data_IF_650307339650
#
_entry.id   IF_650307339650
#
_cell.length_a   1.000
_cell.length_b   1.000
_cell.length_c   1.000
_cell.angle_alpha   90.00
_cell.angle_beta   90.00
_cell.angle_gamma   90.00
#
_symmetry.space_group_name_H-M   'P 1'
#
loop_
_entity.id
_entity.type
_entity.pdbx_description
1 polymer ?
#
# COMPACT_ATOMS: atom_id res chain seq x y z
N UNK A 1 -3.15 -18.69 32.63
CA UNK A 1 -3.52 -17.47 32.51
C UNK A 1 -2.55 -16.74 31.44
N UNK A 2 -1.02 -17.05 31.20
CA UNK A 2 -0.30 -17.01 30.35
C UNK A 2 0.02 -17.72 28.99
N UNK A 3 -0.96 -18.64 29.01
CA UNK A 3 -1.15 -19.31 27.61
C UNK A 3 -1.84 -18.45 26.57
N UNK A 4 -3.29 -17.96 27.51
CA UNK A 4 -4.65 -16.85 26.45
C UNK A 4 -3.51 -15.70 26.38
N UNK A 5 -2.79 -15.15 27.26
CA UNK A 5 -2.59 -14.05 26.95
C UNK A 5 -1.49 -13.91 25.74
N UNK A 6 -0.94 -14.90 25.59
CA UNK A 6 0.58 -14.96 24.26
C UNK A 6 -0.39 -15.18 23.58
N UNK A 7 -1.90 -16.15 23.13
CA UNK A 7 -2.76 -16.18 22.17
C UNK A 7 -3.15 -14.82 22.01
N UNK A 8 -3.56 -14.20 22.56
CA UNK A 8 -4.00 -12.72 22.07
C UNK A 8 -3.22 -12.00 21.49
N UNK A 9 -1.95 -11.84 22.19
CA UNK A 9 -0.82 -10.74 21.43
C UNK A 9 -0.25 -11.46 19.97
N UNK A 10 -0.14 -12.62 19.55
CA UNK A 10 0.01 -13.22 18.63
C UNK A 10 -0.52 -12.44 17.46
N UNK A 11 0.45 -12.63 16.60
CA UNK A 11 -0.15 -11.93 14.87
C UNK A 11 -0.80 -13.00 15.08
N UNK A 12 -1.28 -14.49 15.15
CA UNK A 12 -2.66 -14.94 14.34
C UNK A 12 -3.69 -14.58 15.09
N UNK A 13 -3.44 -14.17 15.92
CA UNK A 13 -4.88 -13.27 16.43
C UNK A 13 -5.09 -11.70 16.31
N UNK A 14 -3.77 -11.31 16.37
CA UNK A 14 -4.27 -9.81 15.80
C UNK A 14 -4.50 -8.73 14.79
N UNK A 15 -3.87 -9.59 14.01
CA UNK A 15 -3.97 -9.49 12.12
C UNK A 15 -4.51 -10.56 11.54
N UNK A 16 -4.04 -11.92 11.67
CA UNK A 16 -4.15 -13.41 11.13
C UNK A 16 -5.77 -13.15 10.79
N UNK A 17 -6.55 -12.75 11.41
CA UNK A 17 -7.79 -12.83 11.16
C UNK A 17 -8.92 -12.11 10.32
N UNK A 18 -7.65 -11.11 9.99
CA UNK A 18 -8.36 -9.78 9.40
C UNK A 18 -8.21 -10.44 7.83
N UNK A 19 -9.83 -10.14 7.92
CA UNK A 19 -10.24 -10.19 5.81
C UNK A 19 -9.21 -9.69 5.16
N UNK A 20 -9.55 -10.41 3.75
CA UNK A 20 -8.36 -10.07 2.70
C UNK A 20 -8.67 -8.65 2.49
N UNK A 21 -7.83 -7.72 2.22
CA UNK A 21 -7.77 -6.50 1.76
C UNK A 21 -6.81 -6.08 0.71
N UNK A 22 -7.25 -4.49 0.34
CA UNK A 22 -6.16 -4.25 -0.49
C UNK A 22 -6.02 -2.92 -0.09
N UNK A 23 -4.16 -2.27 -0.19
CA UNK A 23 -3.85 -0.83 0.15
C UNK A 23 -2.95 -0.53 -1.19
N UNK A 24 -3.99 0.81 -1.43
CA UNK A 24 -3.58 1.45 -3.20
C UNK A 24 -2.59 3.04 -2.30
N UNK A 25 -1.89 3.29 -2.98
CA UNK A 25 -0.50 4.68 -3.25
C UNK A 25 -0.95 4.91 -4.53
N UNK A 26 -1.04 6.19 -4.63
CA UNK A 26 -0.84 7.30 -5.68
C UNK A 26 0.90 7.39 -5.45
N UNK A 27 1.83 6.98 -6.01
CA UNK A 27 3.03 7.70 -6.73
C UNK A 27 3.37 8.56 -7.32
N UNK A 28 4.17 9.02 -7.21
CA UNK A 28 4.78 10.41 -8.51
C UNK A 28 6.17 9.89 -8.69
N UNK A 29 7.05 9.62 -9.67
CA UNK A 29 8.52 9.60 -10.37
C UNK A 29 8.89 10.84 -11.21
N UNK A 30 9.60 11.14 -10.96
CA UNK A 30 10.50 12.21 -11.77
C UNK A 30 10.49 11.57 -13.46
N UNK A 31 10.24 12.43 -13.98
CA UNK A 31 10.46 12.35 -16.13
C UNK A 31 11.67 11.93 -15.90
N UNK A 32 12.47 11.44 -16.73
CA UNK A 32 13.87 10.61 -17.02
C UNK A 32 14.73 12.20 -17.84
N UNK A 33 13.38 13.08 -18.32
CA UNK A 33 14.65 13.79 -18.90
C UNK A 33 14.88 15.27 -18.20
N UNK A 34 16.66 15.32 -18.76
CA UNK A 34 17.17 16.25 -18.14
C UNK A 34 16.73 18.02 -18.48
N UNK A 35 15.42 17.90 -19.44
CA UNK A 35 14.89 18.78 -19.76
C UNK A 35 13.73 19.43 -19.93
N UNK A 36 12.94 18.29 -19.13
CA UNK A 36 11.75 18.59 -18.65
C UNK A 36 11.47 19.04 -17.00
N UNK A 37 11.46 20.49 -16.39
CA UNK A 37 11.07 21.04 -15.09
C UNK A 37 9.92 20.80 -15.03
N UNK A 38 9.40 19.72 -14.08
CA UNK A 38 8.55 19.46 -13.39
C UNK A 38 7.83 18.14 -13.97
N UNK A 39 7.86 17.82 -14.79
CA UNK A 39 7.09 16.43 -15.45
C UNK A 39 7.40 15.82 -14.76
N UNK A 40 6.27 14.85 -14.14
CA UNK A 40 6.05 13.27 -13.07
C UNK A 40 5.54 12.32 -13.33
N UNK A 41 6.01 11.28 -13.88
CA UNK A 41 5.09 10.04 -13.80
C UNK A 41 4.46 9.68 -13.15
N UNK A 42 2.82 9.53 -13.02
CA UNK A 42 1.90 9.51 -11.91
C UNK A 42 1.69 7.53 -11.69
N UNK A 43 2.01 6.49 -10.75
CA UNK A 43 2.45 5.39 -10.48
C UNK A 43 1.26 5.10 -9.44
N UNK A 44 0.83 3.46 -10.01
CA UNK A 44 -0.19 3.48 -8.82
C UNK A 44 0.04 1.66 -8.31
N UNK A 45 0.69 2.16 -6.70
CA UNK A 45 1.32 0.82 -6.25
C UNK A 45 -0.23 0.09 -5.73
N UNK A 46 -0.10 -1.22 -5.46
CA UNK A 46 -1.05 -2.36 -4.86
C UNK A 46 -0.57 -2.93 -4.31
N UNK A 47 -1.02 -3.17 -3.19
CA UNK A 47 -0.23 -4.02 -2.25
C UNK A 47 -1.62 -4.96 -1.46
N UNK A 48 -1.66 -6.43 -1.83
CA UNK A 48 -2.94 -7.23 -1.62
C UNK A 48 -2.26 -7.77 0.07
N UNK A 49 -3.55 -7.73 0.81
CA UNK A 49 -2.77 -8.94 2.16
C UNK A 49 -3.84 -9.40 2.58
N UNK A 50 -3.62 -10.88 3.06
CA UNK A 50 -4.44 -11.63 3.71
C UNK A 50 -3.71 -12.30 4.77
N UNK A 51 -4.90 -12.54 5.68
CA UNK A 51 -4.55 -12.65 6.89
C UNK A 51 -2.92 -12.33 7.66
N UNK A 52 -3.41 -10.80 7.27
CA UNK A 52 -2.08 -9.91 7.68
C UNK A 52 -0.64 -9.99 7.12
N UNK A 53 -0.89 -10.90 6.51
CA UNK A 53 0.24 -10.89 4.96
C UNK A 53 0.47 -10.46 4.23
N UNK A 54 1.26 -10.09 3.59
CA UNK A 54 1.80 -9.48 1.92
C UNK A 54 0.89 -10.70 1.34
N UNK A 55 0.01 -11.25 0.15
CA UNK A 55 -0.22 -12.00 -0.39
C UNK A 55 0.38 -11.34 -1.90
N UNK A 56 0.42 -9.90 -2.55
CA UNK A 56 1.21 -9.82 -3.65
C UNK A 56 1.13 -7.96 -3.52
N UNK A 57 2.32 -7.50 -4.75
CA UNK A 57 2.71 -6.63 -4.55
C UNK A 57 2.31 -6.18 -6.22
N UNK A 58 1.63 -4.80 -6.96
CA UNK A 58 1.78 -4.36 -7.94
C UNK A 58 2.38 -3.48 -7.95
N UNK A 59 2.62 -2.44 -9.10
CA UNK A 59 3.18 -1.54 -9.75
C UNK A 59 2.62 -1.09 -10.91
N UNK A 60 1.61 -0.13 -11.00
CA UNK A 60 0.64 -0.11 -12.38
C UNK A 60 1.29 1.56 -12.91
N UNK A 61 1.56 1.03 -14.08
CA UNK A 61 1.99 2.44 -15.05
C UNK A 61 0.87 3.18 -15.54
N UNK A 62 0.38 3.87 -15.46
CA UNK A 62 -0.65 4.42 -16.64
C UNK A 62 -0.56 4.52 -18.32
N UNK A 63 -1.77 4.13 -18.65
CA UNK A 63 -1.43 3.78 -19.93
C UNK A 63 -0.60 4.64 -21.10
N UNK A 64 -0.20 6.12 -20.97
CA UNK A 64 0.10 6.78 -21.46
C UNK A 64 1.94 6.69 -21.57
N UNK A 65 2.38 5.73 -20.28
CA UNK A 65 3.62 5.75 -19.71
C UNK A 65 4.72 4.48 -20.33
N UNK A 66 3.68 3.13 -20.57
CA UNK A 66 4.16 2.49 -20.51
C UNK A 66 4.99 1.85 -22.22
N UNK A 67 6.25 2.52 -22.02
CA UNK A 67 7.17 2.47 -22.70
C UNK A 67 8.94 2.14 -22.08
N UNK A 68 9.28 1.24 -21.76
CA UNK A 68 10.57 1.31 -20.88
C UNK A 68 10.83 1.59 -19.28
N UNK A 69 10.80 0.80 -18.39
CA UNK A 69 11.39 1.46 -17.18
C UNK A 69 11.37 -0.05 -15.95
N UNK A 70 12.80 0.05 -15.38
CA UNK A 70 13.66 -1.25 -15.42
C UNK A 70 13.22 -2.45 -14.50
N UNK A 71 14.06 -3.91 -14.78
CA UNK A 71 13.67 -4.58 -14.02
C UNK A 71 14.26 -4.65 -12.78
N UNK A 72 15.24 -3.62 -12.25
CA UNK A 72 15.95 -3.90 -11.32
C UNK A 72 14.93 -3.60 -9.86
N UNK A 73 14.04 -2.98 -10.06
CA UNK A 73 12.95 -3.15 -8.32
C UNK A 73 12.40 -3.80 -8.09
N UNK A 74 12.00 -4.63 -9.33
CA UNK A 74 11.29 -6.04 -9.18
C UNK A 74 11.61 -6.56 -8.03
N UNK A 75 12.87 -6.44 -7.66
CA UNK A 75 13.71 -8.06 -6.73
C UNK A 75 13.18 -7.02 -5.24
N UNK A 76 13.22 -5.39 -4.82
CA UNK A 76 12.85 -5.08 -3.68
C UNK A 76 11.30 -5.46 -3.27
N UNK A 77 10.58 -5.81 -4.38
CA UNK A 77 9.11 -5.63 -4.08
C UNK A 77 8.83 -7.65 -4.08
N UNK A 78 9.58 -8.53 -4.42
CA UNK A 78 9.82 -9.43 -4.14
C UNK A 78 9.88 -10.52 -2.66
N UNK A 79 11.05 -9.48 -2.09
CA UNK A 79 11.11 -9.76 -0.92
C UNK A 79 10.34 -9.37 0.05
N UNK A 80 9.58 -8.57 -0.36
CA UNK A 80 8.62 -7.99 1.31
C UNK A 80 7.38 -9.04 0.59
N UNK A 81 7.41 -10.14 -0.10
CA UNK A 81 5.91 -11.28 -0.44
C UNK A 81 6.11 -11.92 1.06
N UNK A 82 5.01 -12.26 1.55
CA UNK A 82 5.54 -12.99 2.85
C UNK A 82 5.32 -12.89 4.06
N UNK A 83 5.78 -11.06 3.68
CA UNK A 83 6.16 -10.34 5.21
C UNK A 83 4.70 -10.28 5.97
N UNK A 84 4.87 -9.73 7.43
CA UNK A 84 3.75 -9.35 8.04
C UNK A 84 3.56 -7.62 7.31
N UNK A 85 2.22 -6.88 7.08
CA UNK A 85 1.89 -6.43 7.09
C UNK A 85 2.04 -5.35 7.87
N UNK A 86 2.85 -4.02 7.65
CA UNK A 86 2.56 -3.27 8.43
C UNK A 86 2.48 -2.02 7.59
N UNK A 87 2.38 -0.47 7.99
CA UNK A 87 1.98 0.73 7.05
C UNK A 87 3.97 1.00 6.20
N UNK A 88 4.48 0.58 7.40
CA UNK A 88 6.25 0.64 6.90
C UNK A 88 6.64 -0.16 5.50
N UNK A 89 5.93 -1.25 5.27
CA UNK A 89 6.26 -2.01 4.06
C UNK A 89 5.83 -1.08 2.73
N UNK A 90 4.73 -0.20 3.23
CA UNK A 90 4.37 0.66 1.97
C UNK A 90 5.28 1.35 1.47
N UNK A 91 5.71 2.49 2.67
CA UNK A 91 6.87 3.46 2.58
C UNK A 91 8.48 2.92 2.30
N UNK A 92 8.88 1.28 2.36
CA UNK A 92 10.18 0.79 2.26
C UNK A 92 9.75 0.63 0.77
N UNK A 93 8.62 -0.02 0.31
CA UNK A 93 8.44 0.14 -1.20
C UNK A 93 8.60 1.49 -1.83
N UNK A 94 7.75 2.68 -1.43
CA UNK A 94 8.14 4.39 -2.19
C UNK A 94 9.78 4.56 -2.06
N UNK A 95 9.99 4.22 -0.91
CA UNK A 95 11.66 4.96 -0.83
C UNK A 95 12.36 3.96 -1.90
N UNK A 96 12.48 2.32 -1.94
CA UNK A 96 13.16 1.76 -2.83
C UNK A 96 12.94 2.17 -4.59
N UNK A 97 11.98 2.47 -4.66
CA UNK A 97 11.24 2.95 -6.12
C UNK A 97 11.58 4.86 -6.01
N UNK A 98 12.19 5.16 -5.61
CA UNK A 98 12.49 6.32 -5.42
C UNK A 98 11.52 7.39 -5.62
N UNK A 99 9.99 6.96 -5.10
CA UNK A 99 9.20 7.44 -5.34
C UNK A 99 8.33 8.54 -4.43
N UNK A 100 7.61 9.22 -4.66
CA UNK A 100 7.05 10.11 -3.42
C UNK A 100 5.67 9.89 -3.68
N UNK A 101 5.19 9.76 -1.91
CA UNK A 101 3.54 9.27 -2.31
C UNK A 101 3.12 10.73 -2.20
N UNK A 102 2.18 10.59 -2.65
CA UNK A 102 0.88 11.90 -3.13
C UNK A 102 0.07 11.51 -1.35
N UNK A 103 0.03 13.32 -0.66
CA UNK A 103 -0.40 13.24 0.15
C UNK A 103 -2.34 12.70 -0.41
N UNK A 104 -2.77 11.83 0.72
CA UNK A 104 -3.98 11.06 0.73
C UNK A 104 -5.24 12.11 0.94
N UNK A 105 -5.71 12.78 0.11
CA UNK A 105 -7.05 13.63 0.84
C UNK A 105 -8.27 12.72 0.83
N UNK A 106 -8.19 12.18 2.36
CA UNK A 106 -9.20 11.63 2.66
C UNK A 106 -10.75 12.22 3.18
N UNK A 107 -11.29 12.85 1.99
CA UNK A 107 -13.14 13.63 2.02
C UNK A 107 -13.20 12.00 2.48
N UNK A 108 -13.47 12.57 3.84
CA UNK A 108 -14.68 11.85 4.69
C UNK A 108 -16.32 12.29 4.57
N UNK A 109 -16.79 11.45 3.64
CA UNK A 109 -18.50 11.85 3.55
C UNK A 109 -19.09 10.84 4.40
N UNK A 110 -19.29 11.28 5.51
CA UNK A 110 -20.04 10.65 6.65
C UNK A 110 -21.64 10.65 6.42
N UNK A 111 -22.26 9.51 5.92
CA UNK A 111 -23.57 9.20 5.40
C UNK A 111 -24.32 9.36 6.78
N UNK A 112 -24.76 10.60 7.73
CA UNK A 112 -25.26 10.51 8.86
C UNK A 112 -26.89 10.09 8.86
N UNK A 113 -27.37 9.10 8.16
CA UNK A 113 -28.77 8.86 7.86
C UNK A 113 -29.21 8.17 9.28
N UNK A 114 -28.40 7.68 10.35
CA UNK A 114 -28.72 6.84 11.41
C UNK A 114 -29.06 6.62 12.63
N UNK A 115 -29.18 8.92 13.01
CA UNK A 115 -29.67 9.26 14.00
C UNK A 115 -31.02 9.70 14.29
N UNK A 116 -31.89 8.25 14.03
CA UNK A 116 -33.16 9.00 14.71
C UNK A 116 -33.87 7.52 15.19
N UNK A 117 -33.52 7.27 15.71
CA UNK A 117 -34.63 6.01 16.86
C UNK A 117 -34.38 6.10 18.44
N UNK A 118 -35.40 6.45 18.93
CA UNK A 118 -35.83 6.75 20.32
C UNK A 118 -35.57 7.86 21.65
N UNK A 119 -37.38 8.55 21.35
CA UNK A 119 -37.27 8.78 22.50
C UNK A 119 -38.61 8.17 22.74
#
# INVERSE_FOLDING_TARGET
LNKLRNEFQSWEWTFGKSPKFTVTRDLKVPADSANSSGQFHQLKLTVEVKNGIVEDIKLSLPPNVATNSNNQDASVITHLRGARYDHEITEKIIAALGCTSMPFQATQSANISNMAANQ
#
